data_IF_357053921704
#
_entry.id   IF_357053921704
#
_cell.length_a   1.000
_cell.length_b   1.000
_cell.length_c   1.000
_cell.angle_alpha   90.00
_cell.angle_beta   90.00
_cell.angle_gamma   90.00
#
_symmetry.space_group_name_H-M   'P 1'
#
loop_
_entity.id
_entity.type
_entity.pdbx_description
1 polymer ?
#
# COMPACT_ATOMS: atom_id res chain seq x y z
N UNK A 1 3.19 -20.75 -5.03
CA UNK A 1 3.98 -22.37 -5.18
C UNK A 1 5.67 -22.14 -5.59
N UNK A 2 5.84 -20.88 -6.95
CA UNK A 2 6.94 -21.45 -7.56
C UNK A 2 7.86 -20.59 -6.30
N UNK A 3 7.33 -19.55 -6.32
CA UNK A 3 8.67 -18.44 -4.79
C UNK A 3 8.54 -19.27 -4.09
N UNK A 4 8.18 -20.27 -3.38
CA UNK A 4 8.49 -21.07 -2.14
C UNK A 4 9.28 -21.27 -2.05
N UNK A 5 9.93 -22.22 -3.51
CA UNK A 5 10.71 -22.99 -3.50
C UNK A 5 12.38 -22.05 -4.02
N UNK A 6 12.22 -20.35 -4.17
CA UNK A 6 13.38 -19.71 -4.10
C UNK A 6 13.53 -19.47 -2.46
N UNK A 7 15.47 -19.79 -2.35
CA UNK A 7 16.02 -19.43 -0.95
C UNK A 7 15.90 -18.03 -0.95
N UNK A 8 15.95 -17.48 0.20
CA UNK A 8 16.10 -16.01 0.43
C UNK A 8 17.69 -15.45 -0.28
N UNK A 9 18.60 -16.46 -0.21
CA UNK A 9 20.00 -15.98 -0.72
C UNK A 9 19.63 -15.11 -2.54
N UNK A 10 18.86 -16.60 -3.16
CA UNK A 10 18.70 -16.46 -4.65
C UNK A 10 18.07 -14.75 -4.53
N UNK A 11 16.51 -14.88 -3.86
CA UNK A 11 15.96 -13.40 -4.07
C UNK A 11 17.04 -12.22 -3.68
N UNK A 12 17.95 -12.23 -2.46
CA UNK A 12 19.34 -11.44 -2.71
C UNK A 12 19.75 -11.23 -3.59
N UNK A 13 20.26 -12.13 -4.75
CA UNK A 13 21.17 -12.07 -6.13
C UNK A 13 20.38 -11.84 -6.94
N UNK A 14 18.83 -11.52 -6.65
CA UNK A 14 17.60 -10.52 -7.86
C UNK A 14 17.95 -9.38 -7.64
N UNK A 15 18.44 -8.62 -6.88
CA UNK A 15 18.34 -7.24 -5.82
C UNK A 15 17.81 -6.96 -5.31
N UNK A 16 17.19 -8.28 -4.52
CA UNK A 16 16.03 -7.72 -3.51
C UNK A 16 16.60 -7.22 -1.90
N UNK A 17 17.67 -7.66 -1.98
CA UNK A 17 18.09 -6.89 -0.91
C UNK A 17 17.90 -7.40 0.20
N UNK A 18 17.68 -6.54 1.59
CA UNK A 18 17.12 -6.39 2.71
C UNK A 18 15.23 -6.93 2.80
N UNK A 19 14.94 -7.11 1.47
CA UNK A 19 12.80 -7.09 1.03
C UNK A 19 12.87 -8.57 0.60
N UNK A 20 13.97 -9.31 0.44
CA UNK A 20 13.77 -10.64 0.46
C UNK A 20 13.19 -11.31 1.50
N UNK A 21 13.99 -10.93 2.59
CA UNK A 21 13.21 -11.10 3.97
C UNK A 21 11.52 -10.83 4.03
N UNK A 22 10.99 -9.87 3.20
CA UNK A 22 10.20 -9.87 3.07
C UNK A 22 9.00 -10.00 2.54
N UNK A 23 9.36 -10.80 1.47
CA UNK A 23 8.95 -11.70 0.31
C UNK A 23 8.64 -12.93 1.11
N UNK A 24 9.70 -13.90 1.43
CA UNK A 24 10.07 -14.66 2.40
C UNK A 24 8.34 -14.98 3.82
N UNK A 25 8.55 -14.38 4.50
CA UNK A 25 7.40 -13.69 5.46
C UNK A 25 6.39 -13.67 5.00
N UNK A 26 5.75 -12.86 3.86
CA UNK A 26 4.54 -12.79 3.19
C UNK A 26 3.97 -13.87 2.52
N UNK A 27 5.21 -14.83 1.93
CA UNK A 27 4.83 -16.31 1.74
C UNK A 27 4.38 -17.37 2.40
N UNK A 28 5.18 -17.12 4.15
CA UNK A 28 4.90 -17.92 5.34
C UNK A 28 3.42 -17.66 5.66
N UNK A 29 2.76 -16.11 5.65
CA UNK A 29 1.76 -16.01 6.15
C UNK A 29 0.50 -16.62 5.31
N UNK A 30 0.73 -16.30 3.72
CA UNK A 30 -0.27 -16.99 2.71
C UNK A 30 -0.40 -18.59 3.24
N UNK A 31 1.11 -19.52 3.48
CA UNK A 31 0.86 -21.01 3.73
C UNK A 31 0.37 -21.41 5.03
N UNK A 32 0.99 -20.35 6.12
CA UNK A 32 0.34 -20.22 7.37
C UNK A 32 -1.79 -20.41 7.45
N UNK A 33 -2.13 -19.58 6.27
CA UNK A 33 -3.52 -19.59 6.09
C UNK A 33 -3.72 -18.15 6.87
N UNK A 34 -2.80 -17.02 7.34
CA UNK A 34 -2.81 -15.97 7.51
C UNK A 34 -3.14 -14.86 7.31
N UNK A 35 -3.06 -14.97 5.97
CA UNK A 35 -3.86 -14.18 4.86
C UNK A 35 -4.39 -15.00 3.44
N UNK A 36 -5.30 -14.65 3.60
CA UNK A 36 -6.56 -15.37 2.53
C UNK A 36 -7.32 -14.30 1.51
N UNK A 37 -7.09 -14.27 0.06
CA UNK A 37 -7.23 -13.46 -0.46
C UNK A 37 -8.82 -13.05 -0.99
N UNK A 38 -9.26 -14.03 -1.10
CA UNK A 38 -10.85 -13.85 -0.65
C UNK A 38 -11.55 -13.16 0.50
N UNK A 39 -10.94 -13.65 1.60
CA UNK A 39 -11.02 -12.76 3.04
C UNK A 39 -11.34 -11.56 2.76
N UNK A 40 -9.97 -11.11 2.25
CA UNK A 40 -9.25 -8.96 1.96
C UNK A 40 -10.47 -8.70 1.30
N UNK A 41 -10.96 -9.37 0.04
CA UNK A 41 -12.02 -8.64 -1.25
C UNK A 41 -13.56 -8.57 -0.04
N UNK A 42 -13.31 -9.58 0.72
CA UNK A 42 -14.51 -9.07 1.65
C UNK A 42 -14.65 -8.26 2.93
N UNK A 43 -13.53 -7.91 3.18
CA UNK A 43 -13.14 -7.12 4.82
C UNK A 43 -13.35 -5.42 3.91
N UNK A 44 -13.89 -4.81 5.09
CA UNK A 44 -13.35 -3.37 5.07
C UNK A 44 -11.99 -2.91 4.82
N UNK A 45 -11.87 -1.93 3.96
CA UNK A 45 -10.47 -1.44 4.03
C UNK A 45 -9.43 -1.33 5.15
N UNK A 46 -9.93 -1.29 6.40
CA UNK A 46 -9.31 -0.68 7.59
C UNK A 46 -8.95 -2.32 8.09
N UNK A 47 -9.83 -2.99 8.04
CA UNK A 47 -9.84 -4.55 8.07
C UNK A 47 -8.26 -5.28 7.64
N UNK A 48 -8.87 -5.39 6.40
CA UNK A 48 -7.70 -5.65 5.12
C UNK A 48 -6.30 -5.33 5.37
N UNK A 49 -6.31 -3.53 5.73
CA UNK A 49 -5.08 -3.12 6.06
C UNK A 49 -4.75 -4.02 6.77
N UNK A 50 -5.37 -3.95 8.12
CA UNK A 50 -4.69 -4.24 9.62
C UNK A 50 -4.14 -5.97 9.00
N UNK A 51 -4.34 -6.30 8.55
CA UNK A 51 -4.10 -8.07 8.14
C UNK A 51 -2.46 -8.29 7.66
N UNK A 52 -3.03 -6.94 6.43
CA UNK A 52 -1.89 -6.78 5.04
C UNK A 52 -0.50 -6.19 6.06
N UNK A 53 -0.76 -5.43 7.41
CA UNK A 53 0.40 -5.09 7.99
C UNK A 53 0.77 -5.59 8.80
N UNK A 54 0.51 -7.00 9.12
CA UNK A 54 1.31 -8.33 9.69
C UNK A 54 2.27 -8.71 8.97
N UNK A 55 2.22 -8.20 7.55
CA UNK A 55 3.79 -9.31 6.82
C UNK A 55 4.92 -7.92 6.80
N UNK A 56 6.04 -8.45 7.55
CA UNK A 56 7.16 -7.63 7.30
C UNK A 56 7.34 -6.64 5.96
N UNK A 57 7.36 -5.21 6.70
CA UNK A 57 7.52 -4.69 4.97
C UNK A 57 6.67 -3.98 4.51
N UNK A 58 5.37 -4.38 5.47
CA UNK A 58 3.84 -3.29 4.47
C UNK A 58 3.22 -2.43 5.69
N UNK A 59 3.73 -1.28 5.68
CA UNK A 59 3.49 -0.40 6.02
C UNK A 59 2.08 0.18 5.31
N UNK A 60 1.28 1.20 6.40
CA UNK A 60 0.36 2.44 5.45
C UNK A 60 0.07 1.96 4.23
N UNK A 61 1.36 2.88 3.68
CA UNK A 61 1.78 2.89 2.06
C UNK A 61 1.77 1.79 1.14
N UNK A 62 2.48 0.62 1.61
CA UNK A 62 2.21 -0.47 0.75
C UNK A 62 0.94 -1.43 1.09
N UNK A 63 0.32 -0.98 2.23
CA UNK A 63 -1.30 -1.83 2.45
C UNK A 63 -2.23 -1.35 1.80
N UNK A 64 -2.02 0.61 1.33
CA UNK A 64 -2.70 1.07 0.74
C UNK A 64 -2.52 0.98 -0.71
N UNK A 65 -1.55 0.82 -1.49
CA UNK A 65 -1.97 0.37 -2.93
C UNK A 65 -1.79 -1.16 -2.94
N UNK A 66 -1.98 -2.13 -2.33
CA UNK A 66 -2.19 -3.36 -2.17
C UNK A 66 -4.13 -3.54 -2.49
N UNK A 67 -4.58 -2.69 -1.43
CA UNK A 67 -5.92 -2.29 -1.38
C UNK A 67 -6.49 -1.69 -2.22
N UNK A 68 -5.90 -0.71 -2.90
CA UNK A 68 -6.59 0.23 -4.27
C UNK A 68 -6.25 -0.45 -5.46
N UNK A 69 -5.09 -1.43 -5.84
CA UNK A 69 -4.71 -1.62 -6.81
C UNK A 69 -5.05 -2.96 -7.30
N UNK A 70 -5.14 -4.65 -6.36
CA UNK A 70 -5.81 -5.38 -6.48
C UNK A 70 -7.04 -5.75 -5.78
N UNK A 71 -7.27 -5.09 -4.73
CA UNK A 71 -8.70 -5.32 -4.21
C UNK A 71 -9.68 -4.35 -4.30
N UNK A 72 -9.25 -3.65 -4.93
CA UNK A 72 -10.24 -2.40 -5.59
C UNK A 72 -11.23 -1.87 -4.46
N UNK A 73 -10.22 -1.22 -3.60
CA UNK A 73 -10.57 -0.37 -2.59
C UNK A 73 -10.81 1.06 -2.66
N UNK A 74 -11.48 1.42 -3.16
CA UNK A 74 -11.79 2.74 -3.80
C UNK A 74 -11.52 4.02 -2.68
N UNK A 75 -11.77 3.91 -1.13
CA UNK A 75 -11.60 4.22 -0.12
C UNK A 75 -10.78 4.73 0.63
N UNK A 76 -9.42 4.18 -0.29
CA UNK A 76 -7.62 4.34 0.11
C UNK A 76 -7.36 5.62 -0.65
N UNK A 77 -6.53 5.70 0.26
CA UNK A 77 -5.27 6.92 0.08
C UNK A 77 -3.94 6.50 -0.01
N UNK A 78 -3.30 6.07 -0.41
CA UNK A 78 -1.79 5.75 -1.00
C UNK A 78 -1.10 6.92 -0.52
N UNK A 79 -0.18 7.24 0.58
CA UNK A 79 0.28 8.17 0.57
C UNK A 79 2.22 8.43 0.94
N UNK A 80 2.97 8.23 -0.02
CA UNK A 80 4.18 8.30 -0.13
C UNK A 80 4.80 9.56 -0.08
N UNK A 81 6.40 9.71 -0.05
CA UNK A 81 6.80 11.11 -0.12
C UNK A 81 6.68 11.91 -0.81
N UNK A 82 6.29 11.90 -2.00
CA UNK A 82 5.78 12.86 -3.10
C UNK A 82 4.40 12.96 -2.87
N UNK A 83 3.91 12.08 -2.68
CA UNK A 83 2.36 12.69 -2.41
C UNK A 83 2.28 13.10 -0.96
N UNK A 84 3.23 13.06 -0.18
CA UNK A 84 2.75 14.05 0.93
C UNK A 84 3.19 15.51 0.27
N UNK A 85 4.26 15.71 0.16
CA UNK A 85 5.15 16.94 -0.17
C UNK A 85 4.20 17.69 -1.27
N UNK A 86 3.44 17.10 -2.40
CA UNK A 86 1.99 18.34 -2.83
C UNK A 86 1.14 18.38 -1.82
N UNK A 87 0.84 17.13 -1.12
CA UNK A 87 -0.17 17.55 -0.09
C UNK A 87 0.01 18.70 0.58
N UNK A 88 1.28 18.94 1.31
CA UNK A 88 1.69 20.15 1.75
C UNK A 88 1.66 21.15 0.91
N UNK A 89 2.32 21.40 -0.06
CA UNK A 89 2.32 22.32 -0.70
C UNK A 89 1.32 23.00 -1.69
N UNK A 90 0.84 21.88 -2.21
CA UNK A 90 -0.71 22.21 -2.54
C UNK A 90 -1.95 23.02 -1.83
N UNK A 91 -1.88 21.98 -0.71
CA UNK A 91 -3.14 21.99 0.26
C UNK A 91 -2.60 22.20 1.87
N UNK A 92 -1.36 22.59 1.99
CA UNK A 92 -1.16 23.30 3.36
C UNK A 92 -1.46 22.48 4.50
N UNK A 93 -1.45 20.95 4.06
CA UNK A 93 -1.35 19.77 4.96
C UNK A 93 -0.38 19.19 5.50
N UNK A 94 -0.41 19.51 6.99
CA UNK A 94 1.10 19.14 7.71
C UNK A 94 0.35 18.19 8.86
N UNK A 95 -0.29 18.01 8.95
CA UNK A 95 -0.79 16.81 9.57
C UNK A 95 -1.33 15.56 9.62
N UNK A 96 -1.66 15.10 10.74
CA UNK A 96 -2.56 13.61 9.85
C UNK A 96 -3.95 13.81 10.41
N UNK A 97 -4.70 15.01 11.04
CA UNK A 97 -5.89 15.17 11.51
C UNK A 97 -6.54 15.71 10.10
N UNK A 98 -5.74 16.94 9.65
CA UNK A 98 -5.94 17.22 8.47
C UNK A 98 -5.88 16.77 6.75
N UNK A 99 -4.70 16.21 6.91
CA UNK A 99 -4.93 14.33 5.76
C UNK A 99 -5.61 13.65 6.10
N UNK A 100 -6.52 13.12 6.79
CA UNK A 100 -7.71 12.54 7.43
C UNK A 100 -9.12 13.24 6.91
N UNK A 101 -9.55 14.82 7.07
CA UNK A 101 -10.45 15.33 7.01
C UNK A 101 -10.15 15.73 5.15
N UNK A 102 -8.87 15.79 4.46
CA UNK A 102 -9.09 15.58 3.37
C UNK A 102 -9.05 14.40 2.41
N UNK A 103 -8.55 13.59 3.06
CA UNK A 103 -8.94 12.33 2.19
C UNK A 103 -10.46 11.79 2.50
N UNK A 104 -11.09 11.76 3.25
CA UNK A 104 -12.90 11.79 3.81
C UNK A 104 -13.75 12.26 2.94
N UNK A 105 -12.87 13.60 2.55
CA UNK A 105 -13.86 14.59 1.66
C UNK A 105 -14.13 14.21 0.04
N UNK A 106 -13.19 12.99 -0.44
CA UNK A 106 -13.22 12.09 -1.61
C UNK A 106 -14.12 10.89 -1.62
N UNK A 107 -14.24 10.54 -0.04
CA UNK A 107 -15.28 9.26 0.47
C UNK A 107 -14.52 8.17 -0.36
N UNK A 108 -15.42 7.74 -1.20
CA UNK A 108 -15.11 6.04 -2.21
C UNK A 108 -14.17 6.86 -3.87
N UNK A 109 -14.06 7.95 -3.50
CA UNK A 109 -13.06 8.40 -4.73
C UNK A 109 -11.97 8.80 -4.12
N UNK A 110 -11.48 8.40 -3.10
CA UNK A 110 -10.42 8.74 -2.95
C UNK A 110 -8.81 8.09 -3.47
N UNK A 111 -8.97 6.92 -3.96
CA UNK A 111 -8.20 6.70 -4.11
C UNK A 111 -7.53 6.99 -6.13
N UNK A 112 -8.86 7.48 -6.74
CA UNK A 112 -8.94 8.25 -7.99
C UNK A 112 -8.43 9.03 -7.52
N UNK A 113 -8.28 9.88 -6.67
CA UNK A 113 -7.69 11.62 -6.67
C UNK A 113 -6.42 11.63 -6.14
N UNK A 114 -5.99 10.29 -5.58
CA UNK A 114 -4.46 10.11 -5.19
C UNK A 114 -4.10 9.74 -6.50
N UNK A 115 -4.56 8.82 -7.79
CA UNK A 115 -4.02 8.46 -8.71
C UNK A 115 -3.84 9.76 -9.55
N UNK A 116 -4.79 10.71 -9.95
CA UNK A 116 -4.63 11.79 -10.41
C UNK A 116 -4.00 12.89 -10.10
N UNK A 117 -3.45 12.93 -8.52
CA UNK A 117 -2.68 13.56 -7.87
C UNK A 117 -1.17 13.29 -8.27
N UNK A 118 -0.40 12.11 -7.55
CA UNK A 118 0.15 11.30 -8.51
C UNK A 118 0.78 11.58 -9.82
N UNK A 119 -0.21 11.58 -10.64
CA UNK A 119 0.46 11.48 -11.76
C UNK A 119 0.37 12.63 -12.10
N UNK A 120 0.02 13.86 -11.65
CA UNK A 120 0.21 15.20 -12.15
C UNK A 120 1.83 15.95 -11.34
N UNK A 121 1.71 15.43 -10.52
CA UNK A 121 3.11 15.38 -9.86
C UNK A 121 4.40 15.11 -10.66
N UNK A 122 4.20 13.75 -11.20
CA UNK A 122 5.36 13.07 -11.84
C UNK A 122 5.18 13.49 -12.98
N UNK A 123 4.38 13.61 -13.88
CA UNK A 123 4.99 13.85 -15.34
C UNK A 123 4.49 15.39 -15.47
N UNK A 124 3.66 16.12 -14.91
CA UNK A 124 2.84 17.50 -15.24
C UNK A 124 3.92 19.01 -14.61
N UNK A 125 3.93 18.26 -13.20
CA UNK A 125 4.68 19.67 -12.15
C UNK A 125 5.82 19.06 -11.82
N UNK A 126 7.11 19.46 -13.44
CA UNK A 126 8.27 19.54 -13.27
C UNK A 126 8.59 20.41 -13.25
#
# INVERSE_FOLDING_TARGET
>A
EDLKKISTEELKRLGLGYRAEYIKDAIAKLDEGKIDFESLETLSSEEARKILKTVKGIGDKVANCILLYSLQKYDVFPVDVWVKRALREFYGIENTKQLRQFINSFGELAGYAQLFLFHYIRNINK
#
